data_IF_794461707220
#
_entry.id   IF_794461707220
#
_cell.length_a   1.000
_cell.length_b   1.000
_cell.length_c   1.000
_cell.angle_alpha   90.00
_cell.angle_beta   90.00
_cell.angle_gamma   90.00
#
_symmetry.space_group_name_H-M   'P 1'
#
loop_
_entity.id
_entity.type
_entity.pdbx_description
1 polymer ?
#
# COMPACT_ATOMS: atom_id res chain seq x y z
N UNK A 1 -7.02 2.36 8.69
CA UNK A 1 -5.51 3.27 8.63
C UNK A 1 -5.62 4.83 8.30
N UNK A 2 -4.60 5.61 8.74
CA UNK A 2 -4.59 6.72 8.49
C UNK A 2 -3.66 7.46 7.76
N UNK A 3 -3.96 8.77 6.81
CA UNK A 3 -3.21 9.32 6.00
C UNK A 3 -3.39 10.65 6.71
N UNK A 4 -2.35 11.76 5.38
CA UNK A 4 -2.37 13.22 5.52
C UNK A 4 -3.56 13.52 4.69
N UNK A 5 -4.34 15.07 5.26
CA UNK A 5 -5.82 15.08 4.28
C UNK A 5 -5.58 14.77 3.09
N UNK A 6 -7.42 14.64 2.40
CA UNK A 6 -7.24 14.25 1.53
C UNK A 6 -6.42 12.95 0.39
N UNK A 7 -5.38 12.41 1.33
CA UNK A 7 -4.14 10.93 0.63
C UNK A 7 -5.06 9.91 1.23
N UNK A 8 -6.36 9.69 1.49
CA UNK A 8 -6.82 8.55 1.47
C UNK A 8 -7.16 7.49 0.43
N UNK A 9 -7.78 8.51 -0.93
CA UNK A 9 -7.89 7.78 -2.44
C UNK A 9 -7.12 7.28 -2.87
N UNK A 10 -5.80 8.09 -2.54
CA UNK A 10 -4.46 7.77 -3.23
C UNK A 10 -3.81 6.53 -2.74
N UNK A 11 -4.09 6.06 -1.19
CA UNK A 11 -3.59 5.29 -0.65
C UNK A 11 -4.58 3.64 -1.02
N UNK A 12 -6.13 3.82 -1.44
CA UNK A 12 -6.95 2.96 -1.46
C UNK A 12 -6.81 2.54 -2.49
N UNK A 13 -6.36 3.18 -3.89
CA UNK A 13 -6.23 2.96 -5.17
C UNK A 13 -4.68 1.98 -5.17
N UNK A 14 -3.81 2.25 -4.23
CA UNK A 14 -2.30 1.72 -4.46
C UNK A 14 -3.30 0.64 -4.23
N UNK A 15 -3.65 0.36 -2.92
CA UNK A 15 -4.25 -1.29 -2.09
C UNK A 15 -5.03 -1.71 -2.58
N UNK A 16 -5.94 -1.33 -4.26
CA UNK A 16 -6.84 -1.96 -4.89
C UNK A 16 -5.80 -2.71 -5.75
N UNK A 17 -4.81 -1.93 -6.34
CA UNK A 17 -3.74 -2.27 -7.31
C UNK A 17 -3.28 -3.69 -7.11
N UNK A 18 -2.88 -3.69 -5.36
CA UNK A 18 -1.52 -4.54 -5.22
C UNK A 18 -2.43 -5.99 -4.35
N UNK A 19 -3.90 -5.53 -4.66
CA UNK A 19 -5.01 -6.67 -4.46
C UNK A 19 -5.18 -7.10 -5.57
N UNK A 20 -5.18 -6.31 -6.55
CA UNK A 20 -5.43 -7.04 -8.36
C UNK A 20 -4.34 -7.75 -8.74
N UNK A 21 -2.92 -7.74 -8.40
CA UNK A 21 -1.88 -8.40 -8.92
C UNK A 21 -1.25 -9.24 -7.89
N UNK A 22 -2.25 -10.03 -6.68
CA UNK A 22 -2.20 -10.84 -6.20
C UNK A 22 -1.38 -10.90 -4.63
N UNK A 23 -0.41 -9.48 -4.74
CA UNK A 23 0.28 -9.01 -3.11
C UNK A 23 -0.34 -9.20 -2.19
N UNK A 24 -1.90 -8.67 -2.45
CA UNK A 24 -2.94 -8.43 -0.99
C UNK A 24 -3.98 -8.95 -1.21
N UNK A 25 -4.03 -10.56 -1.95
CA UNK A 25 -5.05 -11.33 -1.32
C UNK A 25 -5.53 -12.01 -0.46
N UNK A 26 -5.36 -11.28 0.89
CA UNK A 26 -6.03 -11.55 1.92
C UNK A 26 -7.20 -10.24 2.28
N UNK A 27 -7.28 -9.60 1.60
CA UNK A 27 -8.47 -8.13 1.36
C UNK A 27 -9.14 -8.82 0.44
N UNK A 28 -10.26 -8.13 0.46
CA UNK A 28 -11.76 -8.02 -0.07
C UNK A 28 -11.79 -6.82 -1.37
N UNK A 29 -11.77 -5.84 -0.21
CA UNK A 29 -11.74 -4.52 -0.58
C UNK A 29 -11.32 -2.89 0.36
N UNK A 30 -11.42 -2.39 -0.14
CA UNK A 30 -10.90 -0.86 0.55
C UNK A 30 -12.33 0.07 0.47
N UNK A 31 -12.42 0.88 1.59
CA UNK A 31 -13.30 2.40 1.61
C UNK A 31 -12.19 3.56 1.96
N UNK A 32 -12.06 4.43 0.81
CA UNK A 32 -11.84 5.62 1.65
C UNK A 32 -12.41 6.52 1.68
N UNK A 33 -12.41 7.51 2.71
CA UNK A 33 -12.99 8.58 3.06
C UNK A 33 -11.86 9.55 2.79
N UNK A 34 -12.09 11.05 3.86
CA UNK A 34 -10.69 11.81 3.10
C UNK A 34 -9.42 11.47 3.99
N UNK A 35 -9.45 11.26 5.05
CA UNK A 35 -8.07 10.83 5.68
C UNK A 35 -7.56 9.49 6.11
N UNK A 36 -8.63 8.55 5.96
CA UNK A 36 -9.00 7.45 6.44
C UNK A 36 -9.55 6.26 5.12
N UNK A 37 -8.51 4.81 5.31
CA UNK A 37 -8.87 4.21 4.81
C UNK A 37 -9.81 2.79 5.45
N UNK A 38 -10.55 2.28 5.22
CA UNK A 38 -11.05 0.86 5.98
C UNK A 38 -10.64 0.01 4.70
N UNK A 39 -9.46 -1.23 5.41
CA UNK A 39 -10.22 -2.85 4.65
C UNK A 39 -10.30 -3.63 5.45
N UNK A 40 -11.42 -4.15 4.52
CA UNK A 40 -11.71 -5.25 4.76
C UNK A 40 -11.01 -6.83 4.71
N UNK A 41 -10.97 -7.62 5.74
CA UNK A 41 -10.00 -9.12 5.30
C UNK A 41 -11.17 -9.50 5.15
N UNK A 42 -10.57 -10.90 4.67
CA UNK A 42 -11.33 -11.92 3.96
C UNK A 42 -11.72 -13.39 4.56
N UNK A 43 -11.37 -13.78 5.60
CA UNK A 43 -11.55 -14.21 6.94
C UNK A 43 -12.30 -12.98 7.96
N UNK A 44 -12.86 -13.80 8.91
CA UNK A 44 -13.51 -12.86 10.12
C UNK A 44 -12.43 -12.56 11.14
N UNK A 45 -11.42 -13.33 11.59
CA UNK A 45 -10.34 -13.18 12.00
C UNK A 45 -8.75 -12.95 11.19
N UNK A 46 -9.20 -12.32 10.36
CA UNK A 46 -8.04 -12.22 9.78
C UNK A 46 -7.73 -10.27 9.63
N UNK A 47 -7.99 -9.60 10.38
CA UNK A 47 -7.37 -8.54 10.27
C UNK A 47 -6.20 -8.01 10.50
N UNK A 48 -5.77 -8.73 12.18
CA UNK A 48 -4.26 -8.57 12.57
C UNK A 48 -3.70 -8.85 11.27
N UNK A 49 -3.84 -10.30 11.11
CA UNK A 49 -2.31 -10.48 9.53
C UNK A 49 -2.60 -9.32 8.80
N UNK A 50 -3.98 -8.99 8.24
CA UNK A 50 -4.05 -7.95 7.46
C UNK A 50 -2.47 -7.40 7.22
N UNK A 51 -3.52 -6.20 8.97
CA UNK A 51 -2.64 -5.28 8.88
C UNK A 51 -1.38 -5.48 9.23
N UNK A 52 -0.52 -6.74 9.63
CA UNK A 52 1.04 -6.69 9.35
C UNK A 52 1.84 -6.31 8.03
N UNK A 53 0.89 -7.20 6.87
CA UNK A 53 0.62 -7.20 5.61
C UNK A 53 0.66 -6.28 5.09
N UNK A 54 -0.04 -5.14 5.65
CA UNK A 54 -0.19 -4.01 5.45
C UNK A 54 0.93 -2.54 5.40
N UNK A 55 1.21 -3.05 6.44
CA UNK A 55 2.69 -2.47 7.61
C UNK A 55 3.65 -2.65 6.60
N UNK A 56 4.29 -3.79 6.07
CA UNK A 56 5.42 -4.13 5.53
C UNK A 56 4.87 -4.04 3.83
N UNK A 57 3.91 -3.73 3.13
CA UNK A 57 3.73 -2.71 2.57
C UNK A 57 3.82 -1.68 1.91
N UNK A 58 3.23 -0.45 2.64
CA UNK A 58 3.97 0.55 3.07
C UNK A 58 5.64 1.24 3.26
N UNK A 59 6.01 -0.35 3.83
CA UNK A 59 7.93 -0.12 3.63
C UNK A 59 8.53 0.08 2.28
N UNK A 60 7.39 -1.84 1.74
CA UNK A 60 8.33 -2.10 0.46
C UNK A 60 8.30 -0.67 -0.54
N UNK A 61 7.18 0.04 -0.83
CA UNK A 61 6.83 1.10 -1.55
C UNK A 61 7.92 1.83 -1.24
N UNK A 62 8.41 2.51 -0.16
CA UNK A 62 8.95 3.20 -0.07
C UNK A 62 10.98 2.41 -0.41
N UNK A 63 11.01 1.61 -0.37
CA UNK A 63 12.28 0.96 -0.28
C UNK A 63 12.37 0.79 -2.58
N UNK A 64 11.57 0.43 -2.94
CA UNK A 64 11.49 0.62 -4.15
C UNK A 64 11.48 1.93 -5.24
N UNK A 65 10.81 3.12 -4.69
CA UNK A 65 11.40 4.70 -4.82
C UNK A 65 12.68 4.76 -4.45
N UNK A 66 13.60 4.39 -3.78
CA UNK A 66 14.71 5.00 -3.25
C UNK A 66 16.12 4.02 -3.88
N UNK A 67 15.77 2.67 -4.61
CA UNK A 67 16.41 1.87 -5.72
C UNK A 67 16.29 2.33 -7.04
N UNK A 68 14.98 2.55 -7.36
CA UNK A 68 14.59 3.50 -8.60
C UNK A 68 15.88 5.09 -8.76
N UNK A 69 15.53 5.83 -7.58
CA UNK A 69 16.36 7.21 -7.35
C UNK A 69 17.94 6.93 -7.48
N UNK A 70 18.29 5.92 -6.89
CA UNK A 70 20.01 5.61 -7.04
C UNK A 70 20.37 4.96 -8.47
N UNK A 71 19.35 4.27 -9.14
CA UNK A 71 19.60 3.73 -10.44
C UNK A 71 19.62 4.39 -11.48
N UNK A 72 18.63 6.21 -11.34
CA UNK A 72 18.85 7.27 -12.47
C UNK A 72 20.26 8.14 -12.34
N UNK A 73 20.32 7.96 -11.26
CA UNK A 73 21.54 8.98 -10.78
C UNK A 73 23.32 8.40 -11.10
N UNK A 74 22.99 6.79 -11.40
CA UNK A 74 23.95 6.23 -11.90
C UNK A 74 23.74 6.81 -13.21
N UNK A 75 22.93 6.95 -14.03
CA UNK A 75 22.69 6.74 -15.02
C UNK A 75 23.20 8.18 -15.94
N UNK A 76 22.82 9.12 -15.28
CA UNK A 76 23.13 10.86 -15.47
C UNK A 76 24.65 10.98 -15.06
N UNK A 77 25.37 10.10 -14.46
CA UNK A 77 27.09 10.90 -14.14
C UNK A 77 27.79 9.97 -15.18
N UNK A 78 27.48 9.47 -16.66
CA UNK A 78 27.97 8.73 -17.35
C UNK A 78 26.83 9.76 -18.73
#
# INVERSE_FOLDING_TARGET
MRTPPGGANLLASAIDRAAQNGELSSAIGTIAGDDTVLVVAKQANGGPALAKVLKEFGVSARNSKNTKAIKNKDRKRN
#
